data_IF_707133434495
#
_entry.id   IF_707133434495
#
_cell.length_a   1.000
_cell.length_b   1.000
_cell.length_c   1.000
_cell.angle_alpha   90.00
_cell.angle_beta   90.00
_cell.angle_gamma   90.00
#
_symmetry.space_group_name_H-M   'P 1'
#
loop_
_entity.id
_entity.type
_entity.pdbx_description
1 polymer ?
#
# COMPACT_ATOMS: atom_id res chain seq x y z
N UNK A 1 -13.77 -10.78 -3.61
CA UNK A 1 -12.47 -9.96 -3.53
C UNK A 1 -12.56 -8.84 -5.02
N UNK A 2 -12.97 -9.49 -6.07
CA UNK A 2 -12.58 -8.55 -7.37
C UNK A 2 -14.15 -7.93 -7.62
N UNK A 3 -15.20 -8.07 -6.85
CA UNK A 3 -16.48 -7.46 -7.69
C UNK A 3 -16.61 -6.04 -7.03
N UNK A 4 -15.35 -5.36 -6.49
CA UNK A 4 -14.95 -3.90 -6.07
C UNK A 4 -15.09 -3.59 -7.33
N UNK A 5 -14.03 -3.86 -8.00
CA UNK A 5 -13.78 -3.19 -9.42
C UNK A 5 -14.63 -3.59 -10.37
N UNK A 6 -15.57 -3.70 -10.43
CA UNK A 6 -16.86 -3.37 -11.17
C UNK A 6 -17.75 -2.98 -11.18
N UNK A 7 -17.87 -1.90 -9.80
CA UNK A 7 -18.76 -1.30 -9.29
C UNK A 7 -19.11 0.18 -10.34
N UNK A 8 -20.18 0.89 -9.93
CA UNK A 8 -20.03 1.88 -10.70
C UNK A 8 -19.58 2.86 -10.02
N UNK A 9 -19.54 2.82 -8.81
CA UNK A 9 -18.83 3.93 -7.85
C UNK A 9 -17.05 3.46 -8.13
N UNK A 10 -16.95 2.22 -8.32
CA UNK A 10 -15.25 2.35 -8.58
C UNK A 10 -14.71 3.26 -9.68
N UNK A 11 -15.69 2.98 -11.05
CA UNK A 11 -15.78 3.86 -12.41
C UNK A 11 -15.43 5.08 -12.13
N UNK A 12 -15.95 5.60 -11.19
CA UNK A 12 -16.62 6.82 -11.15
C UNK A 12 -15.51 7.51 -10.06
N UNK A 13 -15.44 6.97 -9.43
CA UNK A 13 -14.06 7.65 -8.29
C UNK A 13 -12.84 7.48 -8.85
N UNK A 14 -12.67 6.14 -10.39
CA UNK A 14 -11.41 6.17 -10.83
C UNK A 14 -11.34 7.49 -12.33
N UNK A 15 -12.39 7.72 -12.51
CA UNK A 15 -12.59 8.97 -13.27
C UNK A 15 -12.11 10.48 -12.49
N UNK A 16 -12.50 10.26 -11.49
CA UNK A 16 -12.46 11.26 -10.66
C UNK A 16 -10.01 11.60 -10.21
N UNK A 17 -9.64 10.40 -9.71
CA UNK A 17 -8.60 10.04 -9.74
C UNK A 17 -7.89 10.08 -11.09
N UNK A 18 -8.22 10.07 -12.16
CA UNK A 18 -7.09 10.48 -13.56
C UNK A 18 -7.76 12.17 -13.93
N UNK A 19 -8.44 12.45 -13.31
CA UNK A 19 -8.64 14.25 -13.60
C UNK A 19 -7.38 14.58 -12.55
N UNK A 20 -7.83 14.80 -11.38
CA UNK A 20 -6.70 15.17 -10.55
C UNK A 20 -5.40 14.62 -10.90
N UNK A 21 -4.90 13.76 -11.40
CA UNK A 21 -3.36 13.27 -12.33
C UNK A 21 -3.33 13.73 -13.53
N UNK A 22 -4.22 14.95 -13.82
CA UNK A 22 -4.19 15.63 -14.89
C UNK A 22 -3.84 16.75 -14.76
N UNK A 23 -4.54 17.35 -13.57
CA UNK A 23 -4.00 18.58 -13.28
C UNK A 23 -2.83 18.43 -12.82
N UNK A 24 -2.08 17.56 -11.59
CA UNK A 24 -0.56 17.64 -11.57
C UNK A 24 0.24 16.42 -12.40
N UNK A 25 0.29 16.80 -14.05
CA UNK A 25 0.66 15.78 -14.61
C UNK A 25 2.31 15.70 -14.65
N UNK A 26 3.03 16.46 -14.63
CA UNK A 26 4.50 17.18 -14.94
C UNK A 26 4.69 16.30 -13.34
N UNK A 27 4.84 16.35 -12.18
CA UNK A 27 4.99 16.09 -11.08
C UNK A 27 4.58 13.93 -10.63
N UNK A 28 3.52 13.67 -11.28
CA UNK A 28 2.73 12.50 -11.60
C UNK A 28 4.10 11.33 -12.79
N UNK A 29 4.02 11.93 -13.93
CA UNK A 29 5.16 11.82 -14.98
C UNK A 29 6.32 11.07 -14.51
N UNK A 30 6.87 12.37 -13.90
CA UNK A 30 8.43 12.18 -13.29
C UNK A 30 8.76 11.13 -12.10
N UNK A 31 7.40 10.92 -11.00
CA UNK A 31 7.67 10.25 -10.10
C UNK A 31 7.22 8.71 -10.97
N UNK A 32 6.78 8.60 -12.02
CA UNK A 32 6.32 7.38 -12.48
C UNK A 32 7.16 6.76 -13.25
N UNK A 33 7.93 7.43 -14.25
CA UNK A 33 8.71 7.77 -15.27
C UNK A 33 10.63 6.87 -13.85
N UNK A 34 10.57 7.26 -13.18
CA UNK A 34 11.54 7.61 -11.84
C UNK A 34 11.29 6.02 -11.18
N UNK A 35 9.91 5.58 -11.19
CA UNK A 35 9.69 4.15 -10.75
C UNK A 35 9.60 3.25 -11.69
N UNK A 36 9.94 3.46 -12.93
CA UNK A 36 10.08 2.14 -13.81
C UNK A 36 11.73 2.00 -13.98
N UNK A 37 12.60 3.33 -13.99
CA UNK A 37 14.06 3.18 -14.12
C UNK A 37 14.19 2.62 -12.77
N UNK A 38 13.43 2.74 -11.37
CA UNK A 38 14.37 2.19 -10.38
C UNK A 38 13.66 0.78 -10.80
N UNK A 39 12.40 0.41 -10.94
CA UNK A 39 12.44 -0.82 -11.00
C UNK A 39 13.24 -1.97 -12.12
N UNK A 40 13.73 -1.17 -13.42
CA UNK A 40 14.64 -2.19 -14.26
C UNK A 40 16.19 -1.81 -13.64
N UNK A 41 16.31 -1.15 -12.83
CA UNK A 41 17.60 -1.15 -12.36
C UNK A 41 17.94 -2.22 -10.76
N UNK A 42 16.75 -2.41 -10.37
CA UNK A 42 16.68 -3.20 -9.30
C UNK A 42 16.52 -4.89 -9.82
N UNK A 43 16.47 -5.12 -11.24
CA UNK A 43 16.69 -6.31 -12.02
C UNK A 43 17.63 -6.63 -12.65
N UNK A 44 18.12 -4.95 -12.40
CA UNK A 44 19.48 -5.12 -13.56
C UNK A 44 20.82 -5.40 -12.37
N UNK A 45 20.53 -5.31 -11.46
CA UNK A 45 21.35 -5.51 -10.47
C UNK A 45 22.03 -6.82 -9.92
N UNK A 46 20.86 -8.02 -9.90
CA UNK A 46 21.70 -9.39 -9.96
C UNK A 46 22.09 -9.62 -11.43
N UNK A 47 21.93 -9.35 -11.97
CA UNK A 47 22.00 -9.99 -13.85
C UNK A 47 23.89 -9.27 -13.91
N UNK A 48 24.13 -8.30 -13.28
CA UNK A 48 25.15 -7.81 -13.27
C UNK A 48 26.59 -8.38 -12.61
N UNK A 49 25.90 -9.09 -11.46
CA UNK A 49 26.50 -9.93 -10.56
C UNK A 49 26.79 -11.07 -11.02
N UNK A 50 25.89 -11.62 -11.70
CA UNK A 50 26.02 -12.88 -13.02
C UNK A 50 26.95 -12.68 -13.58
N UNK A 51 27.24 -11.39 -14.48
CA UNK A 51 28.28 -11.66 -15.07
C UNK A 51 29.41 -11.40 -14.71
N UNK A 52 29.58 -10.60 -13.63
CA UNK A 52 30.96 -10.46 -13.11
C UNK A 52 31.51 -11.67 -12.35
N UNK A 53 30.66 -12.47 -11.83
CA UNK A 53 31.20 -14.03 -11.65
C UNK A 53 31.75 -14.98 -12.72
N UNK A 54 30.25 -15.12 -13.91
CA UNK A 54 30.69 -15.87 -15.09
C UNK A 54 31.44 -15.33 -15.89
N UNK A 55 31.61 -13.83 -16.50
CA UNK A 55 32.76 -13.55 -17.33
C UNK A 55 33.91 -12.94 -16.70
N UNK A 56 33.80 -12.96 -15.78
CA UNK A 56 35.28 -11.95 -14.36
C UNK A 56 36.00 -13.34 -13.93
N UNK A 57 35.01 -13.60 -12.59
CA UNK A 57 36.08 -14.32 -11.71
C UNK A 57 36.32 -16.00 -12.52
N UNK A 58 34.97 -16.62 -13.17
CA UNK A 58 34.96 -17.76 -13.58
C UNK A 58 36.09 -17.68 -14.88
N UNK A 59 36.16 -16.96 -15.66
CA UNK A 59 36.90 -16.85 -16.56
C UNK A 59 38.29 -15.73 -16.59
N UNK A 60 38.63 -15.69 -15.23
CA UNK A 60 39.42 -15.27 -14.80
C UNK A 60 40.27 -13.46 -15.32
N UNK A 61 39.04 -13.05 -15.80
CA UNK A 61 38.85 -11.72 -16.33
C UNK A 61 39.48 -10.60 -15.61
N UNK A 62 40.30 -10.02 -15.11
CA UNK A 62 40.40 -9.22 -14.17
C UNK A 62 39.61 -7.87 -14.47
N UNK A 63 40.02 -7.65 -15.75
CA UNK A 63 39.51 -6.03 -16.47
C UNK A 63 38.05 -5.84 -16.20
N UNK A 64 37.41 -7.25 -16.91
CA UNK A 64 35.58 -7.52 -16.99
C UNK A 64 35.19 -6.96 -15.28
N UNK A 65 35.87 -7.85 -14.48
CA UNK A 65 35.37 -7.55 -13.10
C UNK A 65 35.42 -5.98 -12.65
N UNK A 66 36.45 -5.16 -12.92
CA UNK A 66 36.73 -3.56 -12.80
C UNK A 66 35.64 -2.90 -13.60
N UNK A 67 35.50 -3.57 -14.87
CA UNK A 67 34.31 -2.19 -15.43
C UNK A 67 32.70 -2.72 -15.15
N UNK A 68 32.49 -3.82 -14.54
CA UNK A 68 31.16 -4.14 -14.00
C UNK A 68 30.58 -3.45 -12.52
N UNK A 69 32.17 -3.89 -11.82
CA UNK A 69 31.95 -3.08 -10.69
C UNK A 69 31.92 -1.35 -10.26
N UNK A 70 32.66 -0.94 -11.51
CA UNK A 70 32.60 0.42 -11.54
C UNK A 70 30.81 0.58 -12.39
N UNK A 71 30.51 0.04 -12.97
CA UNK A 71 28.88 0.00 -13.14
C UNK A 71 27.94 -0.47 -12.56
N UNK A 72 28.16 -1.11 -11.52
CA UNK A 72 27.39 -1.28 -10.60
C UNK A 72 27.67 -0.30 -9.54
N UNK A 73 28.79 0.30 -8.96
CA UNK A 73 28.52 1.27 -8.12
C UNK A 73 27.48 2.51 -9.12
N UNK A 74 27.67 2.91 -10.53
CA UNK A 74 26.97 3.88 -11.12
C UNK A 74 25.47 3.60 -10.88
N UNK A 75 25.41 2.28 -10.94
CA UNK A 75 23.82 2.01 -11.00
C UNK A 75 23.16 2.32 -9.66
N UNK A 76 23.93 1.73 -8.30
CA UNK A 76 23.67 2.13 -6.98
C UNK A 76 23.49 3.61 -6.55
N UNK A 77 24.30 4.34 -7.53
CA UNK A 77 23.82 6.02 -7.01
C UNK A 77 22.36 6.02 -7.96
N UNK A 78 22.59 6.00 -9.66
CA UNK A 78 21.20 6.25 -9.90
C UNK A 78 19.82 5.51 -9.37
N UNK A 79 19.68 4.17 -8.72
CA UNK A 79 18.71 3.81 -8.20
C UNK A 79 18.89 4.54 -6.81
N UNK A 80 19.68 5.19 -5.94
CA UNK A 80 19.22 5.91 -5.00
C UNK A 80 18.72 6.91 -5.39
N UNK A 81 19.19 7.69 -6.22
CA UNK A 81 18.60 9.17 -6.80
C UNK A 81 17.49 8.83 -7.21
N UNK A 82 16.93 7.52 -7.78
CA UNK A 82 15.64 7.18 -8.46
C UNK A 82 14.14 7.14 -7.17
N UNK A 83 14.71 6.74 -6.17
CA UNK A 83 14.29 5.95 -5.09
C UNK A 83 13.90 7.44 -4.64
N UNK A 84 14.99 8.40 -4.79
CA UNK A 84 14.88 9.57 -4.40
C UNK A 84 13.10 10.82 -4.45
N UNK A 85 13.75 10.60 -5.85
CA UNK A 85 12.69 11.82 -7.03
C UNK A 85 11.72 10.76 -6.75
N UNK A 86 11.29 9.50 -7.29
CA UNK A 86 10.17 9.19 -6.83
C UNK A 86 9.10 8.94 -5.59
N UNK A 87 9.88 9.10 -4.64
CA UNK A 87 9.34 9.56 -2.99
C UNK A 87 8.89 10.83 -3.17
N UNK A 88 10.29 11.87 -3.21
CA UNK A 88 9.86 13.33 -3.18
C UNK A 88 8.25 13.67 -4.47
N UNK A 89 8.24 13.69 -5.46
CA UNK A 89 7.27 13.90 -6.25
C UNK A 89 5.98 13.05 -6.29
N UNK A 90 6.48 12.19 -5.98
CA UNK A 90 4.96 11.21 -5.44
C UNK A 90 4.02 11.48 -4.17
N UNK A 91 5.03 12.14 -3.71
CA UNK A 91 4.37 12.96 -1.78
C UNK A 91 3.79 14.29 -2.55
N UNK A 92 4.69 14.99 -3.50
CA UNK A 92 4.26 16.46 -3.78
C UNK A 92 2.66 16.29 -4.31
N UNK A 93 2.76 15.39 -5.78
CA UNK A 93 1.39 15.25 -5.66
C UNK A 93 0.44 14.76 -5.21
N UNK A 94 0.51 14.32 -4.12
CA UNK A 94 -0.45 13.70 -3.13
C UNK A 94 -0.79 14.60 -2.28
N UNK A 95 0.23 15.60 -1.55
CA UNK A 95 -0.22 16.66 -0.69
C UNK A 95 -0.66 17.70 -1.92
N UNK A 96 -0.43 18.05 -2.90
CA UNK A 96 -1.24 18.99 -4.14
C UNK A 96 -2.56 18.53 -3.97
N UNK A 97 -2.75 17.12 -4.35
CA UNK A 97 -4.28 16.82 -4.49
C UNK A 97 -5.17 16.97 -3.30
N UNK A 98 -4.89 16.67 -2.33
CA UNK A 98 -4.93 16.79 -0.99
C UNK A 98 -5.49 18.10 -0.75
N UNK A 99 -4.61 19.44 -0.71
CA UNK A 99 -4.91 20.82 -1.23
C UNK A 99 -5.87 20.68 -2.13
N UNK A 100 -6.10 20.33 -3.16
CA UNK A 100 -7.14 20.85 -4.07
C UNK A 100 -8.15 20.56 -3.63
N UNK A 101 -8.69 18.85 -3.04
CA UNK A 101 -9.47 18.59 -2.91
C UNK A 101 -9.91 19.25 -1.64
N UNK A 102 -9.63 19.81 -0.38
CA UNK A 102 -9.82 20.58 0.72
C UNK A 102 -10.49 21.83 0.33
N UNK A 103 -9.59 22.40 -0.53
CA UNK A 103 -10.14 24.10 -1.14
C UNK A 103 -11.15 23.84 -2.04
N UNK A 104 -11.36 22.81 -2.49
CA UNK A 104 -12.93 22.29 -3.47
C UNK A 104 -13.82 22.21 -2.51
N UNK A 105 -13.74 21.32 -1.53
CA UNK A 105 -14.91 20.67 -0.72
C UNK A 105 -15.17 22.55 0.26
N UNK A 106 -14.34 23.20 0.66
CA UNK A 106 -14.68 24.40 1.15
C UNK A 106 -14.98 25.53 0.63
N UNK A 107 -14.52 25.65 -0.89
CA UNK A 107 -15.43 26.74 -1.72
C UNK A 107 -16.42 26.03 -2.04
N UNK A 108 -17.07 24.81 -2.29
CA UNK A 108 -18.41 23.98 -2.38
C UNK A 108 -19.50 24.32 -1.22
N UNK A 109 -18.84 24.11 -0.26
CA UNK A 109 -19.32 24.60 1.51
C UNK A 109 -20.01 25.79 1.34
N UNK A 110 -19.01 26.65 0.96
CA UNK A 110 -19.47 28.19 0.98
C UNK A 110 -20.60 28.70 -0.20
N UNK A 111 -21.11 27.72 -1.62
CA UNK A 111 -22.21 27.92 -2.20
C UNK A 111 -23.36 26.70 -1.89
N UNK A 112 -23.36 26.29 -0.89
CA UNK A 112 -24.20 25.44 -0.63
C UNK A 112 -25.49 26.21 0.22
N UNK A 113 -26.66 25.70 0.45
CA UNK A 113 -27.55 26.60 0.46
C UNK A 113 -27.17 26.44 2.29
N UNK A 114 -28.00 27.40 3.21
CA UNK A 114 -28.67 27.27 4.52
C UNK A 114 -29.15 26.03 4.92
N UNK A 115 -30.70 25.59 4.29
CA UNK A 115 -31.24 23.98 3.99
C UNK A 115 -30.42 22.85 4.52
N UNK A 116 -29.01 23.07 3.57
CA UNK A 116 -28.07 22.28 4.05
C UNK A 116 -26.92 21.78 4.74
N UNK A 117 -26.30 23.12 5.48
CA UNK A 117 -26.16 22.70 7.01
C UNK A 117 -27.43 22.61 7.98
N UNK A 118 -27.70 23.16 7.83
CA UNK A 118 -29.26 22.62 8.62
C UNK A 118 -29.60 21.14 9.11
N UNK A 119 -28.96 20.13 7.82
CA UNK A 119 -29.11 18.84 8.07
C UNK A 119 -28.09 18.11 7.90
N UNK A 120 -26.86 18.59 7.58
CA UNK A 120 -25.73 17.66 7.64
C UNK A 120 -25.08 18.32 9.06
N UNK A 121 -24.58 17.53 9.84
CA UNK A 121 -23.32 18.13 10.89
C UNK A 121 -22.11 18.42 10.49
N UNK A 122 -21.61 19.64 10.67
CA UNK A 122 -20.16 19.92 10.86
C UNK A 122 -19.42 19.35 11.10
N UNK A 123 -19.40 17.87 11.97
CA UNK A 123 -18.51 17.20 11.64
C UNK A 123 -18.25 16.23 11.07
N UNK A 124 -19.35 15.96 9.99
CA UNK A 124 -19.24 15.09 9.27
C UNK A 124 -18.63 15.84 7.90
N UNK A 125 -19.19 16.95 7.42
CA UNK A 125 -18.04 17.71 6.53
C UNK A 125 -16.76 17.79 6.69
N UNK A 126 -16.35 18.13 8.25
CA UNK A 126 -14.94 18.25 8.96
C UNK A 126 -13.97 16.60 7.88
N UNK A 127 -15.07 15.79 8.61
CA UNK A 127 -14.35 14.02 8.39
C UNK A 127 -13.81 14.00 6.71
N UNK A 128 -14.73 14.67 6.28
CA UNK A 128 -14.85 14.46 4.44
C UNK A 128 -13.62 15.56 4.08
N UNK A 129 -13.78 16.39 4.82
CA UNK A 129 -12.09 17.02 4.34
C UNK A 129 -11.06 16.61 5.27
N UNK A 130 -10.96 16.02 5.84
CA UNK A 130 -9.74 15.85 6.77
C UNK A 130 -9.66 14.39 6.73
N UNK A 131 -10.19 12.33 6.78
CA UNK A 131 -10.04 11.62 6.93
C UNK A 131 -10.39 11.91 5.60
N UNK A 132 -10.98 11.96 4.98
CA UNK A 132 -11.33 11.14 3.51
C UNK A 132 -10.19 11.89 2.64
N UNK A 133 -10.16 12.95 2.84
CA UNK A 133 -8.98 13.50 1.63
C UNK A 133 -7.45 12.92 1.95
N UNK A 134 -7.24 12.57 3.53
CA UNK A 134 -6.49 12.41 3.76
C UNK A 134 -5.93 10.58 3.28
N UNK A 135 -7.09 9.88 3.10
CA UNK A 135 -7.23 8.77 2.56
C UNK A 135 -7.67 8.55 0.77
N UNK A 136 -7.62 9.75 -0.01
CA UNK A 136 -7.46 9.74 -1.35
C UNK A 136 -6.31 9.58 -1.56
N UNK A 137 -5.61 10.94 -0.40
CA UNK A 137 -4.07 11.26 -0.53
C UNK A 137 -3.14 10.16 -0.67
N UNK A 138 -3.52 9.20 0.28
CA UNK A 138 -3.07 8.22 0.06
C UNK A 138 -2.30 7.36 -0.68
N UNK A 139 -3.67 6.94 -1.48
CA UNK A 139 -3.82 6.08 -3.14
C UNK A 139 -2.60 6.91 -4.21
N UNK A 140 -2.97 8.52 -4.09
CA UNK A 140 -1.82 9.12 -4.53
C UNK A 140 -0.33 8.68 -4.60
N UNK A 141 0.16 8.65 -3.08
CA UNK A 141 1.30 8.56 -2.97
C UNK A 141 1.74 7.19 -2.93
N UNK A 142 1.43 6.67 -3.48
CA UNK A 142 1.34 4.56 -3.77
C UNK A 142 1.42 4.39 -5.03
N UNK A 143 0.37 5.10 -5.58
CA UNK A 143 0.17 5.19 -7.03
C UNK A 143 1.43 4.34 -8.30
N UNK A 144 2.57 5.41 -7.89
CA UNK A 144 4.04 5.13 -8.53
C UNK A 144 4.51 3.98 -8.37
N UNK A 145 4.26 3.96 -6.83
CA UNK A 145 5.13 2.34 -6.62
C UNK A 145 3.93 1.45 -6.73
N UNK A 146 2.57 1.23 -6.31
CA UNK A 146 2.27 0.45 -7.04
C UNK A 146 2.15 0.19 -8.83
N UNK A 147 2.31 0.95 -9.38
CA UNK A 147 2.60 0.47 -10.84
C UNK A 147 4.07 0.14 -11.47
N UNK A 148 4.98 0.39 -10.51
CA UNK A 148 6.29 -0.17 -11.08
C UNK A 148 6.41 -1.28 -10.24
N UNK A 149 5.70 -1.76 -9.15
CA UNK A 149 5.45 -3.12 -8.24
C UNK A 149 4.82 -4.21 -9.70
N UNK A 150 4.35 -3.71 -10.29
CA UNK A 150 3.15 -4.87 -11.04
C UNK A 150 4.34 -5.20 -12.63
N UNK A 151 5.17 -4.02 -13.19
CA UNK A 151 6.16 -3.72 -13.34
C UNK A 151 7.72 -4.95 -13.49
N UNK A 152 7.74 -4.96 -11.77
CA UNK A 152 8.85 -5.78 -11.22
C UNK A 152 8.11 -6.94 -11.31
N UNK A 153 7.62 -7.17 -10.78
CA UNK A 153 6.53 -8.86 -10.52
C UNK A 153 6.67 -9.03 -12.29
N UNK A 154 6.41 -8.68 -13.57
CA UNK A 154 6.56 -9.09 -14.44
C UNK A 154 7.99 -9.09 -15.14
N UNK A 155 8.47 -8.01 -14.87
CA UNK A 155 10.23 -8.19 -15.54
C UNK A 155 10.63 -9.74 -14.94
N UNK A 156 10.41 -9.42 -13.17
CA UNK A 156 10.92 -11.20 -12.78
C UNK A 156 10.47 -12.19 -12.80
N UNK A 157 9.27 -12.39 -13.11
CA UNK A 157 8.68 -13.13 -13.83
C UNK A 157 9.14 -13.86 -15.20
N UNK A 158 9.68 -12.87 -16.28
CA UNK A 158 10.22 -13.15 -17.73
C UNK A 158 11.31 -13.54 -17.37
N UNK A 159 12.39 -12.88 -16.42
CA UNK A 159 13.63 -13.17 -16.14
C UNK A 159 13.57 -14.47 -15.51
N UNK A 160 13.22 -14.86 -14.22
CA UNK A 160 13.47 -15.92 -13.42
C UNK A 160 13.43 -17.62 -14.72
N UNK A 161 12.21 -17.11 -15.10
CA UNK A 161 11.84 -18.23 -16.74
C UNK A 161 12.77 -18.46 -17.48
N UNK A 162 13.55 -17.14 -17.96
CA UNK A 162 14.35 -16.99 -18.61
C UNK A 162 15.82 -17.79 -18.39
N UNK A 163 16.25 -17.64 -16.79
CA UNK A 163 16.94 -18.27 -16.48
C UNK A 163 17.32 -19.70 -16.14
N UNK A 164 16.16 -20.41 -15.64
CA UNK A 164 15.89 -21.57 -15.74
C UNK A 164 13.90 -21.76 -15.81
N UNK A 165 13.63 -22.65 -16.55
CA UNK A 165 11.79 -23.07 -17.12
C UNK A 165 11.43 -23.56 -15.48
N UNK A 166 12.69 -24.56 -14.85
CA UNK A 166 12.15 -25.86 -14.00
C UNK A 166 12.05 -24.81 -12.77
N UNK A 167 12.94 -23.98 -12.03
CA UNK A 167 12.69 -23.22 -11.20
C UNK A 167 12.05 -21.78 -11.40
N UNK A 168 12.59 -21.02 -12.63
CA UNK A 168 11.16 -20.16 -12.48
C UNK A 168 9.69 -20.68 -12.28
N UNK A 169 9.36 -21.62 -13.03
CA UNK A 169 8.24 -22.14 -12.50
C UNK A 169 7.47 -22.48 -11.31
N UNK A 170 8.28 -23.13 -10.29
CA UNK A 170 8.18 -23.58 -9.03
C UNK A 170 8.38 -22.11 -8.36
N UNK A 171 8.92 -20.74 -8.44
CA UNK A 171 9.21 -19.70 -7.75
C UNK A 171 7.75 -18.73 -8.81
N UNK A 172 7.17 -19.29 -9.34
CA UNK A 172 6.08 -18.40 -10.03
C UNK A 172 4.84 -19.20 -9.52
N UNK A 173 4.74 -20.37 -9.03
CA UNK A 173 3.93 -21.20 -9.13
C UNK A 173 3.02 -20.41 -6.85
N UNK A 174 4.75 -20.17 -6.70
CA UNK A 174 4.57 -19.20 -5.32
C UNK A 174 3.47 -18.04 -4.96
N UNK A 175 3.83 -17.13 -5.79
CA UNK A 175 3.07 -15.79 -6.27
C UNK A 175 1.65 -15.96 -5.74
N UNK A 176 0.77 -16.83 -6.50
CA UNK A 176 -0.85 -17.00 -6.37
C UNK A 176 -0.93 -17.64 -4.96
N UNK A 177 -0.19 -18.52 -4.32
CA UNK A 177 -0.47 -18.72 -3.32
C UNK A 177 0.16 -17.78 -2.01
N UNK A 178 1.20 -16.73 -2.41
CA UNK A 178 1.29 -15.63 -1.24
C UNK A 178 0.04 -14.84 -1.48
N UNK A 179 -0.25 -14.61 -2.43
CA UNK A 179 -1.86 -13.80 -2.69
C UNK A 179 -2.83 -14.13 -2.21
N UNK A 180 -3.00 -15.54 -2.40
CA UNK A 180 -4.42 -15.79 -2.29
C UNK A 180 -4.39 -15.49 -0.56
N UNK A 181 -3.06 -16.09 0.05
CA UNK A 181 -3.07 -15.93 1.98
C UNK A 181 -3.37 -14.60 1.81
N UNK A 182 -2.79 -13.79 1.38
CA UNK A 182 -2.50 -12.60 1.32
C UNK A 182 -4.19 -11.05 1.47
N UNK A 183 -4.65 -12.38 0.45
CA UNK A 183 -6.32 -11.80 0.36
C UNK A 183 -7.21 -12.59 1.33
N UNK A 184 -7.04 -13.69 2.23
CA UNK A 184 -7.43 -13.92 3.47
C UNK A 184 -7.34 -13.42 4.33
N UNK A 185 -5.66 -12.94 4.30
CA UNK A 185 -5.74 -12.30 5.99
C UNK A 185 -6.14 -10.82 5.44
N UNK A 186 -6.04 -10.14 4.46
CA UNK A 186 -6.92 -8.40 4.43
C UNK A 186 -8.27 -8.53 4.94
N UNK A 187 -8.89 -9.82 4.25
CA UNK A 187 -10.34 -10.05 4.10
C UNK A 187 -10.53 -10.09 5.92
N UNK A 188 -9.79 -10.72 6.59
CA UNK A 188 -10.25 -11.31 8.04
C UNK A 188 -9.78 -9.65 8.94
N UNK A 189 -8.59 -9.01 8.62
CA UNK A 189 -7.73 -8.13 8.88
C UNK A 189 -9.53 -6.66 9.45
N UNK A 190 -9.18 -7.00 8.52
CA UNK A 190 -10.45 -5.79 8.07
C UNK A 190 -12.02 -5.82 8.27
N UNK A 191 -12.07 -6.92 8.81
CA UNK A 191 -13.01 -7.62 9.71
C UNK A 191 -12.91 -6.90 11.29
N UNK A 192 -12.28 -7.78 11.72
CA UNK A 192 -11.46 -7.72 12.70
C UNK A 192 -11.29 -5.96 13.33
N UNK A 193 -10.48 -5.31 12.22
CA UNK A 193 -10.77 -3.78 12.17
C UNK A 193 -11.63 -3.15 12.47
N UNK A 194 -12.42 -3.41 12.14
CA UNK A 194 -13.95 -2.53 12.14
C UNK A 194 -14.24 -3.07 13.46
N UNK A 195 -14.39 -4.43 14.16
CA UNK A 195 -14.78 -4.88 15.54
C UNK A 195 -13.69 -3.46 16.81
N UNK A 196 -12.87 -3.46 15.87
CA UNK A 196 -11.90 -2.57 17.22
C UNK A 196 -12.34 -1.12 17.23
N UNK A 197 -12.59 -0.83 16.25
CA UNK A 197 -13.07 1.07 15.76
C UNK A 197 -14.57 0.64 16.32
N UNK A 198 -15.41 -0.11 16.32
CA UNK A 198 -16.57 -0.06 17.13
C UNK A 198 -16.28 0.18 18.89
N UNK A 199 -15.21 -0.99 19.10
CA UNK A 199 -14.89 -0.67 20.65
C UNK A 199 -14.85 0.52 20.60
N UNK A 200 -13.86 0.94 20.31
CA UNK A 200 -13.31 2.60 20.64
C UNK A 200 -13.84 3.36 20.53
N UNK A 201 -15.53 3.33 19.42
CA UNK A 201 -16.06 4.16 19.58
C UNK A 201 -17.27 4.04 20.76
N UNK A 202 -17.10 3.18 21.44
CA UNK A 202 -18.52 2.63 22.87
C UNK A 202 -17.59 3.32 24.03
N UNK A 203 -16.38 3.30 24.12
CA UNK A 203 -15.57 3.47 25.25
C UNK A 203 -15.60 4.96 25.11
N UNK A 204 -15.47 5.44 23.57
CA UNK A 204 -15.68 6.75 23.66
C UNK A 204 -16.80 7.96 24.16
N UNK A 205 -18.15 7.06 24.10
CA UNK A 205 -19.29 7.09 24.31
C UNK A 205 -19.52 7.17 25.90
N UNK A 206 -18.89 6.25 26.51
CA UNK A 206 -19.13 5.71 27.77
C UNK A 206 -18.46 6.90 28.17
N UNK A 207 -17.12 6.96 27.94
CA UNK A 207 -16.25 8.67 28.51
C UNK A 207 -16.91 9.89 28.83
N UNK A 208 -17.79 10.45 27.37
CA UNK A 208 -18.57 10.99 26.99
C UNK A 208 -19.49 10.88 28.28
N UNK A 209 -20.16 10.09 28.43
CA UNK A 209 -21.23 10.11 29.09
C UNK A 209 -21.31 10.70 30.95
N UNK A 210 -20.11 9.90 31.04
CA UNK A 210 -19.64 9.79 32.52
C UNK A 210 -18.88 11.01 32.78
N UNK A 211 -18.17 11.57 32.08
CA UNK A 211 -17.53 13.07 32.06
C UNK A 211 -18.68 14.39 31.78
N UNK A 212 -19.88 13.95 31.12
CA UNK A 212 -20.88 14.70 30.63
C UNK A 212 -21.32 14.58 32.27
N UNK A 213 -22.06 13.80 32.84
CA UNK A 213 -22.25 13.96 34.13
C UNK A 213 -21.51 13.97 35.47
N UNK A 214 -20.56 14.19 35.18
CA UNK A 214 -19.47 14.00 36.06
C UNK A 214 -20.21 14.73 37.48
N UNK A 215 -21.10 15.61 37.62
CA UNK A 215 -21.96 16.60 38.65
C UNK A 215 -22.77 15.22 39.08
N UNK A 216 -23.49 14.74 38.69
CA UNK A 216 -24.12 13.49 39.17
C UNK A 216 -23.58 12.49 39.80
N UNK A 217 -22.29 11.91 39.13
CA UNK A 217 -21.55 10.90 39.50
C UNK A 217 -20.71 11.61 41.29
N UNK A 218 -20.34 12.24 40.72
CA UNK A 218 -19.76 13.04 42.64
C UNK A 218 -21.07 13.01 43.67
N UNK A 219 -22.28 13.79 42.93
CA UNK A 219 -23.31 13.72 43.90
C UNK A 219 -24.02 13.21 44.66
N UNK A 220 -24.11 11.71 43.70
CA UNK A 220 -24.52 10.55 44.58
C UNK A 220 -23.02 9.37 45.04
N UNK A 221 -21.73 9.93 44.49
CA UNK A 221 -20.87 9.03 44.94
C UNK A 221 -20.33 7.84 44.69
N UNK A 222 -20.65 7.73 43.38
CA UNK A 222 -20.92 6.50 42.23
C UNK A 222 -19.09 6.47 41.22
N UNK A 223 -18.57 7.34 42.09
CA UNK A 223 -16.56 7.12 41.02
C UNK A 223 -16.62 5.84 40.81
N UNK A 224 -16.61 4.74 41.52
CA UNK A 224 -16.35 3.39 41.82
C UNK A 224 -17.32 2.69 40.33
N UNK A 225 -18.52 3.26 40.48
CA UNK A 225 -19.51 2.44 39.34
C UNK A 225 -19.20 3.00 38.10
N UNK A 226 -19.03 4.24 37.66
CA UNK A 226 -18.55 5.03 36.73
C UNK A 226 -17.15 4.52 36.03
N UNK A 227 -15.96 4.06 36.66
CA UNK A 227 -14.74 3.63 36.62
C UNK A 227 -15.01 2.36 35.76
N UNK A 228 -15.79 1.31 36.64
CA UNK A 228 -16.11 -0.20 36.32
C UNK A 228 -16.40 0.07 34.82
N UNK A 229 -17.65 0.88 34.72
CA UNK A 229 -18.54 0.73 33.15
C UNK A 229 -17.08 1.44 32.07
N UNK A 230 -16.59 2.43 32.04
CA UNK A 230 -15.70 3.09 31.33
C UNK A 230 -14.66 1.10 31.30
N UNK A 231 -13.83 0.64 32.59
CA UNK A 231 -13.11 -0.26 32.38
C UNK A 231 -13.50 -2.03 31.79
N UNK A 232 -14.77 -1.86 32.17
CA UNK A 232 -15.58 -2.64 31.09
C UNK A 232 -15.60 -2.58 29.22
N UNK A 233 -15.82 -1.35 28.97
CA UNK A 233 -15.66 -0.72 27.92
C UNK A 233 -14.35 -1.03 27.28
N UNK A 234 -13.39 -0.97 28.00
CA UNK A 234 -11.50 -0.82 27.84
C UNK A 234 -11.44 -2.65 27.74
N UNK A 235 -11.94 -3.14 28.12
CA UNK A 235 -12.08 -4.51 27.84
C UNK A 235 -12.33 -5.67 26.43
N UNK A 236 -13.34 -5.06 25.84
CA UNK A 236 -13.94 -5.36 25.09
C UNK A 236 -12.44 -4.58 24.04
N UNK A 237 -11.76 -3.15 23.91
CA UNK A 237 -11.09 -3.09 22.93
C UNK A 237 -9.83 -4.43 23.10
N UNK A 238 -9.58 -4.33 24.15
CA UNK A 238 -8.50 -5.42 24.65
C UNK A 238 -8.89 -6.81 24.03
N UNK A 239 -10.12 -7.72 23.63
CA UNK A 239 -10.45 -8.62 23.34
C UNK A 239 -10.51 -8.67 22.07
N UNK A 240 -10.64 -7.16 21.35
CA UNK A 240 -10.80 -7.39 20.28
C UNK A 240 -9.35 -6.88 19.43
N UNK A 241 -8.84 -6.29 19.89
CA UNK A 241 -7.34 -6.28 19.45
C UNK A 241 -6.37 -7.71 19.61
N UNK A 242 -6.81 -8.44 20.95
CA UNK A 242 -6.22 -9.93 20.99
C UNK A 242 -6.39 -10.46 19.50
N UNK A 243 -7.90 -10.29 19.26
CA UNK A 243 -8.50 -11.43 18.14
C UNK A 243 -7.45 -10.63 17.13
N UNK A 244 -7.04 -9.74 16.69
CA UNK A 244 -6.36 -9.00 15.57
C UNK A 244 -4.99 -9.16 15.43
N UNK A 245 -4.56 -9.61 16.75
CA UNK A 245 -2.93 -10.28 17.32
C UNK A 245 -3.31 -11.38 16.77
N UNK A 246 -4.07 -12.38 16.91
CA UNK A 246 -4.23 -13.77 17.10
C UNK A 246 -4.13 -14.20 15.28
N UNK A 247 -4.93 -13.62 14.81
CA UNK A 247 -4.79 -13.59 13.46
C UNK A 247 -3.33 -13.05 12.55
N UNK A 248 -2.78 -12.15 13.26
CA UNK A 248 -1.77 -11.20 13.10
C UNK A 248 -0.24 -12.75 13.18
N UNK A 249 -0.07 -13.12 14.27
CA UNK A 249 0.82 -14.33 14.50
C UNK A 249 0.64 -15.20 13.96
N UNK A 250 -0.84 -15.86 13.54
CA UNK A 250 -0.93 -17.05 12.64
C UNK A 250 -0.82 -16.17 11.05
N UNK A 251 -0.45 -15.72 10.81
CA UNK A 251 -0.71 -15.07 9.09
C UNK A 251 1.04 -14.65 8.59
N UNK A 252 1.64 -13.93 10.02
CA UNK A 252 2.84 -13.01 9.78
C UNK A 252 4.07 -14.19 9.37
N UNK A 253 3.76 -15.12 10.07
CA UNK A 253 5.20 -16.73 10.15
C UNK A 253 4.52 -16.62 8.52
N UNK A 254 3.25 -17.17 7.89
CA UNK A 254 3.40 -17.83 6.90
C UNK A 254 4.10 -16.99 5.54
N UNK A 255 4.10 -15.56 5.46
CA UNK A 255 4.76 -15.01 5.18
C UNK A 255 6.06 -14.68 4.72
N UNK A 256 7.11 -15.03 5.87
CA UNK A 256 8.16 -15.40 6.11
C UNK A 256 8.61 -17.05 5.88
N UNK A 257 8.03 -17.77 5.94
CA UNK A 257 7.87 -19.47 5.78
C UNK A 257 7.71 -19.40 4.19
N UNK A 258 7.22 -19.25 3.38
CA UNK A 258 6.87 -19.42 1.89
C UNK A 258 8.29 -19.28 1.62
N UNK A 259 8.83 -17.73 1.90
CA UNK A 259 9.79 -17.24 0.95
C UNK A 259 10.94 -17.89 1.20
N UNK A 260 11.24 -18.61 2.49
CA UNK A 260 11.88 -19.12 3.25
C UNK A 260 12.24 -20.55 2.42
N UNK A 261 11.07 -21.25 2.35
CA UNK A 261 11.40 -23.00 1.70
C UNK A 261 11.68 -22.56 0.26
N UNK A 262 10.95 -21.59 0.06
CA UNK A 262 11.33 -21.00 -2.03
C UNK A 262 12.57 -21.10 -1.50
N UNK A 263 13.43 -20.07 -1.30
CA UNK A 263 14.67 -19.90 -1.41
C UNK A 263 15.46 -21.29 -1.06
N UNK A 264 15.07 -22.16 0.16
CA UNK A 264 15.56 -23.14 -0.20
C UNK A 264 15.43 -24.68 -0.74
N UNK A 265 14.35 -24.27 -1.56
CA UNK A 265 14.21 -25.22 -2.83
C UNK A 265 15.08 -24.84 -4.01
N UNK A 266 15.38 -23.49 -3.82
CA UNK A 266 15.89 -23.46 -4.95
C UNK A 266 17.28 -22.76 -5.06
N UNK A 267 18.25 -23.10 -3.59
CA UNK A 267 19.15 -23.28 -3.40
C UNK A 267 19.72 -24.90 -3.95
N UNK A 268 19.08 -25.49 -3.21
CA UNK A 268 18.88 -27.27 -3.70
C UNK A 268 18.79 -27.35 -4.92
N UNK A 269 17.67 -27.45 -5.92
CA UNK A 269 17.86 -27.80 -6.71
C UNK A 269 18.50 -26.81 -8.23
N UNK A 270 18.50 -25.71 -7.79
CA UNK A 270 19.53 -24.31 -8.31
C UNK A 270 21.13 -24.97 -8.48
N UNK A 271 21.28 -25.58 -7.30
CA UNK A 271 22.91 -26.04 -6.66
C UNK A 271 22.96 -27.49 -7.54
N UNK A 272 21.85 -28.28 -7.19
CA UNK A 272 22.43 -29.12 -8.15
C UNK A 272 22.39 -29.20 -9.96
N UNK A 273 21.16 -28.17 -10.04
CA UNK A 273 21.60 -27.47 -11.78
C UNK A 273 22.52 -27.02 -12.02
N UNK A 274 23.49 -26.64 -11.11
CA UNK A 274 24.42 -25.86 -11.73
C UNK A 274 25.93 -26.64 -11.52
N UNK A 275 25.80 -27.29 -10.58
CA UNK A 275 26.71 -28.98 -10.88
C UNK A 275 26.40 -30.19 -12.05
N UNK A 276 25.73 -30.40 -12.33
CA UNK A 276 25.16 -31.07 -13.92
C UNK A 276 25.33 -29.58 -15.28
N UNK A 277 25.77 -28.78 -14.51
CA UNK A 277 26.25 -27.31 -15.87
C UNK A 277 24.71 -27.43 -16.69
N UNK A 278 24.16 -27.49 -16.25
CA UNK A 278 22.30 -27.08 -16.98
C UNK A 278 22.51 -25.33 -16.54
N UNK A 279 22.61 -24.86 -15.29
CA UNK A 279 22.83 -23.67 -15.60
C UNK A 279 24.09 -22.93 -15.01
N UNK A 280 25.13 -21.50 -14.97
CA UNK A 280 25.90 -21.30 -14.73
C UNK A 280 25.98 -21.06 -13.53
N UNK A 281 27.47 -20.81 -12.48
CA UNK A 281 27.48 -20.43 -11.24
C UNK A 281 27.00 -18.97 -11.21
N UNK A 282 26.97 -17.69 -12.21
CA UNK A 282 26.35 -16.54 -12.12
C UNK A 282 24.69 -16.98 -12.03
N UNK A 283 24.25 -17.49 -13.28
CA UNK A 283 22.86 -17.76 -13.06
C UNK A 283 22.07 -18.03 -11.80
N UNK A 284 22.63 -19.49 -11.25
CA UNK A 284 22.73 -19.93 -9.97
C UNK A 284 22.61 -18.91 -8.91
N UNK A 285 23.64 -17.57 -8.25
CA UNK A 285 23.72 -16.66 -7.93
C UNK A 285 22.49 -15.38 -8.19
N UNK A 286 22.43 -15.24 -9.41
CA UNK A 286 21.60 -14.13 -9.47
C UNK A 286 19.47 -14.94 -9.43
N UNK A 287 19.63 -15.96 -9.82
CA UNK A 287 18.12 -16.79 -9.85
C UNK A 287 18.36 -16.32 -7.89
N UNK A 288 18.93 -17.20 -7.30
CA UNK A 288 18.99 -16.63 -5.86
C UNK A 288 18.39 -15.48 -5.20
N UNK A 289 19.17 -14.22 -5.84
CA UNK A 289 18.69 -12.83 -5.47
C UNK A 289 17.62 -12.51 -5.76
N UNK A 290 17.14 -13.00 -7.30
CA UNK A 290 15.85 -12.58 -7.62
C UNK A 290 14.82 -12.94 -6.72
N UNK A 291 14.66 -14.13 -6.40
CA UNK A 291 14.07 -15.31 -5.42
C UNK A 291 13.77 -13.87 -3.75
N UNK A 292 14.74 -13.39 -3.62
CA UNK A 292 14.81 -12.81 -2.35
C UNK A 292 14.09 -11.29 -2.97
N UNK A 293 14.44 -10.96 -3.99
CA UNK A 293 13.60 -9.52 -4.66
C UNK A 293 12.59 -9.32 -4.71
N UNK A 294 11.38 -10.71 -4.61
CA UNK A 294 10.43 -11.30 -5.17
C UNK A 294 9.48 -11.34 -3.84
N UNK A 295 10.25 -11.29 -2.61
CA UNK A 295 9.19 -10.74 -1.26
C UNK A 295 8.77 -9.63 -1.44
N UNK A 296 9.14 -8.67 -0.95
CA UNK A 296 8.96 -7.10 -1.26
C UNK A 296 7.63 -6.77 -2.40
N UNK A 297 7.71 -6.63 -3.56
CA UNK A 297 6.90 -6.74 -4.53
C UNK A 297 5.31 -7.34 -3.92
N UNK A 298 5.40 -8.95 -3.12
CA UNK A 298 4.42 -9.58 -3.10
C UNK A 298 3.99 -8.89 -1.77
N UNK A 299 4.27 -8.27 -1.11
CA UNK A 299 4.09 -7.69 0.30
C UNK A 299 3.36 -6.64 -0.26
N UNK A 300 4.00 -5.86 -0.89
CA UNK A 300 3.47 -4.37 -1.24
C UNK A 300 2.01 -4.72 -1.75
N UNK A 301 1.60 -5.76 -2.77
CA UNK A 301 0.59 -6.17 -3.76
C UNK A 301 -0.56 -6.12 -2.57
N UNK A 302 -0.23 -7.00 -1.50
CA UNK A 302 -1.30 -7.40 -0.22
C UNK A 302 -1.78 -6.13 0.24
N UNK A 303 -0.86 -5.18 0.55
CA UNK A 303 -1.34 -4.03 1.29
C UNK A 303 -1.95 -3.35 0.39
N UNK A 304 -1.53 -2.82 -1.37
CA UNK A 304 -1.85 -2.52 -2.07
C UNK A 304 -3.68 -2.77 -2.23
N UNK A 305 -3.96 -3.94 -2.18
CA UNK A 305 -5.28 -4.48 -2.25
C UNK A 305 -5.80 -4.22 -0.93
N UNK A 306 -5.59 -3.80 0.23
CA UNK A 306 -6.23 -3.74 1.21
C UNK A 306 -6.48 -2.36 1.25
N UNK A 307 -5.98 -1.49 0.54
CA UNK A 307 -6.13 0.07 0.94
C UNK A 307 -6.57 0.72 -0.64
N UNK A 308 -7.03 0.09 -1.46
CA UNK A 308 -7.98 0.65 -2.74
C UNK A 308 -9.40 0.86 -2.16
N UNK A 309 -10.36 -0.50 -1.60
CA UNK A 309 -11.77 -0.18 -1.22
C UNK A 309 -11.80 1.07 -0.34
N UNK A 310 -11.06 1.53 0.82
CA UNK A 310 -10.93 2.24 1.38
C UNK A 310 -10.85 3.38 0.65
N UNK A 311 -9.67 3.40 -0.11
CA UNK A 311 -9.55 5.30 -0.97
C UNK A 311 -10.75 5.42 -1.76
N UNK A 312 -11.21 4.00 -2.32
CA UNK A 312 -12.47 4.26 -3.75
C UNK A 312 -13.39 5.05 -2.90
N UNK A 313 -14.34 4.30 -1.27
CA UNK A 313 -15.16 4.52 -0.53
C UNK A 313 -14.94 6.13 -0.27
N UNK A 314 -14.09 6.95 -0.07
CA UNK A 314 -13.47 7.71 0.58
C UNK A 314 -13.77 8.80 -1.01
N UNK A 315 -13.27 8.65 -1.87
CA UNK A 315 -13.26 9.07 -2.86
C UNK A 315 -14.55 9.66 -3.85
N UNK A 316 -15.74 8.76 -3.00
CA UNK A 316 -17.19 8.74 -3.19
C UNK A 316 -17.64 9.41 -2.55
N UNK A 317 -17.34 9.52 -0.95
CA UNK A 317 -18.17 10.42 -0.06
C UNK A 317 -18.17 12.14 -0.56
N UNK A 318 -16.74 12.25 -0.94
CA UNK A 318 -16.10 13.57 -1.25
C UNK A 318 -17.04 13.93 -2.88
N UNK A 319 -17.29 12.85 -3.82
CA UNK A 319 -17.78 13.29 -4.45
C UNK A 319 -19.13 13.44 -4.55
N UNK A 320 -19.55 12.52 -3.96
CA UNK A 320 -21.48 12.61 -2.95
C UNK A 320 -21.32 14.07 -2.33
N UNK A 321 -20.51 14.70 -1.89
CA UNK A 321 -20.66 16.23 -1.26
C UNK A 321 -20.56 17.11 -2.53
N UNK A 322 -19.91 17.09 -3.48
CA UNK A 322 -19.16 17.79 -4.52
C UNK A 322 -20.35 17.86 -5.87
N UNK A 323 -21.46 17.10 -6.19
CA UNK A 323 -22.40 16.51 -6.97
C UNK A 323 -23.75 17.51 -6.43
N UNK A 324 -23.58 18.02 -4.48
CA UNK A 324 -24.27 18.49 -4.08
C UNK A 324 -25.16 19.99 -4.86
N UNK A 325 -26.16 20.36 -5.64
CA UNK A 325 -26.59 21.63 -6.35
C UNK A 325 -26.17 22.46 -5.56
N UNK A 326 -25.52 23.85 -5.64
CA UNK A 326 -25.62 24.82 -4.79
C UNK A 326 -26.95 25.42 -5.33
N UNK A 327 -27.78 26.32 -4.86
CA UNK A 327 -28.78 27.10 -4.90
C UNK A 327 -28.43 28.38 -5.30
N UNK A 328 -27.98 28.69 -6.70
CA UNK A 328 -27.67 29.94 -6.87
C UNK A 328 -29.16 31.00 -6.85
N UNK A 329 -29.10 31.65 -5.67
CA UNK A 329 -29.80 32.76 -5.52
C UNK A 329 -29.18 33.96 -6.14
N UNK A 330 -29.61 33.91 -8.02
CA UNK A 330 -29.41 35.16 -8.73
C UNK A 330 -30.74 35.81 -8.23
N UNK A 331 -29.99 36.71 -7.28
CA UNK A 331 -30.19 38.18 -7.00
C UNK A 331 -30.29 39.05 -8.36
N UNK A 332 -30.74 38.97 -9.36
CA UNK A 332 -30.74 39.73 -10.74
C UNK A 332 -30.76 41.46 -9.87
N UNK A 333 -30.12 42.04 -9.88
CA UNK A 333 -29.96 43.73 -9.45
C UNK A 333 -30.97 44.38 -10.25
#
# INVERSE_FOLDING_TARGET
>A
MFDVFKTAEFKRALTFYVQEVKNNRKHFLISMSSAVIWCFLVVLHPYLIKRIVDDGIVANNRQIIVVFISFLIVIGYIRAASIGIRRYFSMSVSFNVEAEIRNSIFGHMQKLAFKYHDKVPTGELMARASSDASQVRLAFAIAPLATANVFLLLILSITLVSISFTLGVIVLLSIPLVLWLAGIFASKAMEISLRVKEAEAEMTTEVEEQLGGIRVVKAFGNENEASEKVESSIGKIYDTSIDFLHLRTRFVPMFELIPMIITLVVLLLGGYLALNDLITLGDFIAFTQYVILLIWPLRITAWFLSEIPSSVSAGNRILQLLDEQPQFLIMKS
#
